data_IF_028566439324
#
_entry.id   IF_028566439324
#
_cell.length_a   1.000
_cell.length_b   1.000
_cell.length_c   1.000
_cell.angle_alpha   90.00
_cell.angle_beta   90.00
_cell.angle_gamma   90.00
#
_symmetry.space_group_name_H-M   'P 1'
#
loop_
_entity.id
_entity.type
_entity.pdbx_description
1 polymer ?
#
# COMPACT_ATOMS: atom_id res chain seq x y z
N UNK A 1 26.24 10.42 -15.14
CA UNK A 1 25.84 10.37 -13.50
C UNK A 1 26.56 11.43 -12.92
N UNK A 2 25.74 12.56 -12.42
CA UNK A 2 25.92 14.00 -12.08
C UNK A 2 26.94 13.59 -10.62
N UNK A 3 27.78 13.85 -10.55
CA UNK A 3 29.23 14.31 -9.73
C UNK A 3 28.84 14.41 -8.37
N UNK A 4 27.80 15.39 -8.49
CA UNK A 4 27.49 15.74 -6.87
C UNK A 4 26.85 14.85 -6.24
N UNK A 5 25.82 14.26 -7.06
CA UNK A 5 25.15 13.12 -6.37
C UNK A 5 25.62 11.48 -6.10
N UNK A 6 27.03 11.55 -6.91
CA UNK A 6 28.14 10.39 -6.48
C UNK A 6 28.45 10.91 -5.13
N UNK A 7 29.18 11.83 -4.79
CA UNK A 7 29.47 12.54 -3.48
C UNK A 7 28.57 12.63 -2.27
N UNK A 8 27.50 12.70 -2.49
CA UNK A 8 26.38 12.39 -1.70
C UNK A 8 25.91 10.82 -1.23
N UNK A 9 26.13 10.40 -2.33
CA UNK A 9 25.63 8.58 -1.66
C UNK A 9 26.92 8.02 -1.54
N UNK A 10 28.23 7.91 -1.44
CA UNK A 10 29.65 8.15 -0.70
C UNK A 10 29.54 8.35 0.56
N UNK A 11 29.37 9.64 0.68
CA UNK A 11 28.53 10.14 2.20
C UNK A 11 28.14 9.28 3.01
N UNK A 12 26.35 9.39 2.78
CA UNK A 12 25.88 7.69 3.19
C UNK A 12 26.85 6.80 3.23
N UNK A 13 27.73 6.67 2.93
CA UNK A 13 27.96 4.94 2.74
C UNK A 13 29.16 5.12 3.73
N UNK A 14 29.47 5.95 4.05
CA UNK A 14 30.61 6.20 4.98
C UNK A 14 29.86 6.79 6.74
N UNK A 15 28.81 6.43 6.40
CA UNK A 15 28.06 7.66 7.89
C UNK A 15 27.88 8.61 7.91
N UNK A 16 28.14 9.81 6.86
CA UNK A 16 28.52 10.86 7.17
C UNK A 16 26.92 11.18 6.23
N UNK A 17 26.75 12.52 6.91
CA UNK A 17 25.66 13.41 6.79
C UNK A 17 25.70 14.07 5.41
N UNK A 18 25.16 13.98 4.53
CA UNK A 18 25.60 14.74 3.01
C UNK A 18 24.76 15.89 3.31
N UNK A 19 25.11 17.23 2.73
CA UNK A 19 24.60 18.66 3.02
C UNK A 19 23.73 18.78 2.25
N UNK A 20 22.41 19.12 2.84
CA UNK A 20 21.16 19.67 2.56
C UNK A 20 20.34 18.18 2.55
N UNK A 21 20.85 17.20 3.23
CA UNK A 21 19.83 16.51 4.43
C UNK A 21 19.62 16.35 5.60
N UNK A 22 18.53 16.13 6.55
CA UNK A 22 18.34 16.04 7.28
C UNK A 22 17.52 14.24 8.41
N UNK A 23 18.13 14.15 9.45
CA UNK A 23 17.78 12.30 9.40
C UNK A 23 16.33 12.49 10.13
N UNK A 24 16.02 11.82 9.84
CA UNK A 24 14.86 11.26 9.70
C UNK A 24 14.30 9.73 10.56
N UNK A 25 12.98 10.08 10.76
CA UNK A 25 12.63 8.59 11.58
C UNK A 25 12.59 7.55 10.18
N UNK A 26 12.25 8.08 9.17
CA UNK A 26 11.85 7.31 7.92
C UNK A 26 13.17 7.17 7.06
N UNK A 27 14.31 8.05 7.74
CA UNK A 27 15.95 7.77 7.06
C UNK A 27 16.45 8.94 7.11
N UNK A 28 17.40 8.89 5.75
CA UNK A 28 17.98 10.37 5.51
C UNK A 28 17.05 11.24 4.36
N UNK A 29 16.53 12.46 4.53
CA UNK A 29 15.90 12.94 3.37
C UNK A 29 16.13 14.31 3.42
N UNK A 30 15.99 14.72 1.99
CA UNK A 30 16.26 16.36 1.63
C UNK A 30 15.57 17.59 3.26
N UNK A 31 15.89 18.66 3.16
CA UNK A 31 15.70 19.38 3.94
C UNK A 31 14.36 20.12 3.65
N UNK A 32 14.32 20.35 2.54
CA UNK A 32 13.13 20.71 1.50
C UNK A 32 12.00 19.72 1.70
N UNK A 33 12.39 18.98 2.04
CA UNK A 33 10.72 17.48 2.11
C UNK A 33 10.34 17.83 3.41
N UNK A 34 9.03 18.34 3.34
CA UNK A 34 8.07 18.03 4.60
C UNK A 34 7.38 16.49 5.14
N UNK A 35 7.67 16.35 6.15
CA UNK A 35 6.98 14.93 6.67
C UNK A 35 5.62 14.97 6.76
N UNK A 36 4.67 13.93 6.03
CA UNK A 36 2.89 14.22 6.55
C UNK A 36 3.49 12.63 6.68
N UNK A 37 2.23 12.30 7.71
CA UNK A 37 2.02 11.08 8.51
C UNK A 37 1.14 10.31 7.20
N UNK A 38 0.94 9.35 7.19
CA UNK A 38 0.40 8.18 5.78
C UNK A 38 -1.08 8.39 6.48
N UNK A 39 -1.52 8.46 6.99
CA UNK A 39 -3.17 8.42 8.10
C UNK A 39 -3.64 9.94 7.14
N UNK A 40 -2.89 10.93 7.23
CA UNK A 40 -3.15 12.27 6.72
C UNK A 40 -3.45 12.25 4.78
N UNK A 41 -2.56 11.03 4.43
CA UNK A 41 -2.75 11.17 3.11
C UNK A 41 -3.55 10.36 2.14
N UNK A 42 -3.78 9.22 3.04
CA UNK A 42 -4.47 8.13 2.44
C UNK A 42 -5.83 7.78 3.37
N UNK A 43 -6.75 7.54 2.24
CA UNK A 43 -7.96 7.27 3.10
C UNK A 43 -8.47 5.21 2.59
N UNK A 44 -8.96 5.05 3.23
CA UNK A 44 -9.45 3.69 3.24
C UNK A 44 -10.69 3.70 1.72
N UNK A 45 -9.47 3.43 0.67
CA UNK A 45 -11.04 2.86 -0.35
C UNK A 45 -11.55 1.51 -0.44
N UNK A 46 -13.03 1.62 -0.52
CA UNK A 46 -13.34 -0.15 -0.17
C UNK A 46 -14.79 -0.04 -1.14
N UNK A 47 -14.55 -0.53 -1.74
CA UNK A 47 -15.56 -0.77 -3.08
C UNK A 47 -16.06 -2.42 -2.83
N UNK A 48 -16.93 -2.84 -2.23
CA UNK A 48 -17.59 -3.58 -1.84
C UNK A 48 -18.79 -3.95 -2.99
N UNK A 49 -19.83 -2.80 -3.09
CA UNK A 49 -20.65 -2.57 -4.47
C UNK A 49 -19.89 -2.73 -5.62
N UNK A 50 -19.56 -3.81 -6.07
CA UNK A 50 -19.73 -4.09 -7.37
C UNK A 50 -21.12 -4.64 -7.90
N UNK A 51 -21.35 -3.47 -8.53
CA UNK A 51 -23.01 -3.55 -9.11
C UNK A 51 -24.06 -4.65 -9.54
N UNK A 52 -23.07 -6.14 -9.51
CA UNK A 52 -23.94 -7.25 -9.40
C UNK A 52 -23.39 -7.60 -10.73
N UNK A 53 -22.82 -7.47 -11.19
CA UNK A 53 -22.52 -7.58 -12.73
C UNK A 53 -21.53 -9.12 -12.65
N UNK A 54 -20.61 -9.01 -11.99
CA UNK A 54 -19.17 -9.89 -11.50
C UNK A 54 -19.69 -11.26 -10.76
N UNK A 55 -19.90 -11.94 -11.21
CA UNK A 55 -20.18 -13.68 -10.28
C UNK A 55 -18.78 -13.75 -8.98
N UNK A 56 -19.57 -13.96 -8.10
CA UNK A 56 -19.04 -14.18 -6.89
C UNK A 56 -18.35 -15.62 -6.72
N UNK A 57 -17.16 -16.03 -7.01
CA UNK A 57 -16.68 -17.65 -6.28
C UNK A 57 -16.76 -17.31 -5.09
N UNK A 58 -16.72 -18.80 -4.99
CA UNK A 58 -16.85 -20.12 -3.59
C UNK A 58 -15.67 -20.72 -4.08
N UNK A 59 -14.65 -21.16 -3.01
CA UNK A 59 -13.94 -21.96 -3.15
C UNK A 59 -14.51 -23.43 -2.33
N UNK A 60 -14.76 -24.16 -3.11
CA UNK A 60 -15.51 -26.04 -2.15
C UNK A 60 -14.41 -26.58 -2.02
N UNK A 61 -13.68 -27.39 -1.01
CA UNK A 61 -12.83 -28.49 -1.14
C UNK A 61 -12.93 -29.35 -1.63
N UNK A 62 -14.86 -30.14 -2.30
CA UNK A 62 -14.88 -31.31 -3.13
C UNK A 62 -15.08 -30.38 -4.69
N UNK A 63 -15.60 -29.32 -4.46
CA UNK A 63 -16.05 -29.13 -6.30
C UNK A 63 -14.81 -27.79 -6.60
N UNK A 64 -14.14 -27.46 -5.98
CA UNK A 64 -12.76 -26.31 -5.93
C UNK A 64 -13.69 -25.10 -6.08
N UNK A 65 -12.97 -24.48 -7.33
CA UNK A 65 -13.62 -22.44 -7.66
C UNK A 65 -14.84 -22.47 -8.55
N UNK A 66 -16.10 -22.76 -7.57
CA UNK A 66 -17.15 -22.56 -8.19
C UNK A 66 -17.90 -21.08 -8.12
N UNK A 67 -18.96 -20.82 -8.68
CA UNK A 67 -19.97 -20.05 -8.62
C UNK A 67 -20.60 -20.09 -7.75
N UNK A 68 -20.69 -18.83 -6.43
CA UNK A 68 -21.61 -18.87 -5.42
C UNK A 68 -22.74 -19.14 -5.03
N UNK A 69 -23.28 -19.02 -6.41
CA UNK A 69 -24.62 -18.95 -6.29
C UNK A 69 -25.55 -20.37 -6.34
N UNK A 70 -24.18 -21.49 -6.34
CA UNK A 70 -24.20 -22.89 -6.99
C UNK A 70 -24.39 -23.64 -5.13
N UNK A 71 -23.81 -22.83 -4.21
CA UNK A 71 -23.32 -23.19 -2.72
C UNK A 71 -24.64 -22.96 -1.89
N UNK A 72 -25.58 -23.51 -1.74
CA UNK A 72 -26.39 -23.83 -0.56
C UNK A 72 -25.73 -22.88 0.84
N UNK A 73 -24.94 -22.52 0.59
CA UNK A 73 -24.88 -21.24 1.85
C UNK A 73 -24.89 -20.25 2.37
N UNK A 74 -25.58 -19.92 3.18
CA UNK A 74 -26.28 -18.59 3.93
C UNK A 74 -25.37 -17.68 4.51
N UNK A 75 -24.48 -16.94 3.84
CA UNK A 75 -23.09 -16.64 4.20
C UNK A 75 -23.65 -14.90 4.13
N UNK A 76 -23.82 -14.69 5.65
CA UNK A 76 -24.44 -12.98 5.72
C UNK A 76 -23.42 -12.28 5.73
N UNK A 77 -23.76 -11.22 4.92
CA UNK A 77 -22.53 -9.97 4.85
C UNK A 77 -23.21 -8.70 5.10
N UNK A 78 -22.33 -7.89 5.96
CA UNK A 78 -23.08 -6.66 6.09
C UNK A 78 -22.86 -5.70 5.18
N UNK A 79 -23.83 -5.32 4.79
CA UNK A 79 -24.31 -3.96 3.38
C UNK A 79 -23.78 -2.71 3.39
N UNK A 80 -23.91 -2.83 5.08
CA UNK A 80 -23.58 -1.33 5.56
C UNK A 80 -22.14 -0.59 5.45
N UNK A 81 -21.42 0.03 4.68
CA UNK A 81 -19.94 0.77 4.25
C UNK A 81 -19.30 0.66 6.25
#
# INVERSE_FOLDING_TARGET
>A
MNQAIKERIEKIKRGEMPEGYKRTRAGISPFDWDVKPSKNLFSNYNDKNHDGDLTVLSASQEHGIIPRDKIDIDIKYNSEN
#
